data_IF_574085999006
#
_entry.id   IF_574085999006
#
_cell.length_a   1.000
_cell.length_b   1.000
_cell.length_c   1.000
_cell.angle_alpha   90.00
_cell.angle_beta   90.00
_cell.angle_gamma   90.00
#
_symmetry.space_group_name_H-M   'P 1'
#
loop_
_entity.id
_entity.type
_entity.pdbx_description
1 polymer ?
#
# COMPACT_ATOMS: atom_id res chain seq x y z
N UNK A 1 28.26 -13.50 -26.88
CA UNK A 1 27.96 -12.25 -26.76
C UNK A 1 26.38 -11.82 -26.44
N UNK A 2 25.53 -13.26 -27.09
CA UNK A 2 23.77 -12.96 -26.42
C UNK A 2 23.76 -13.02 -25.23
N UNK A 3 24.48 -14.36 -24.08
CA UNK A 3 24.52 -14.72 -22.99
C UNK A 3 25.06 -13.60 -21.85
N UNK A 4 25.59 -12.59 -22.30
CA UNK A 4 26.18 -11.36 -21.26
C UNK A 4 24.82 -10.31 -21.13
N UNK A 5 24.32 -10.13 -22.79
CA UNK A 5 23.05 -9.12 -23.04
C UNK A 5 22.15 -9.94 -22.27
N UNK A 6 21.91 -10.78 -22.15
CA UNK A 6 20.79 -11.77 -21.67
C UNK A 6 20.50 -11.26 -20.22
N UNK A 7 21.99 -12.00 -19.44
CA UNK A 7 22.54 -11.50 -17.94
C UNK A 7 22.15 -9.71 -17.74
N UNK A 8 22.68 -8.81 -18.26
CA UNK A 8 22.23 -7.69 -18.27
C UNK A 8 20.45 -7.22 -17.93
N UNK A 9 20.17 -7.61 -19.38
CA UNK A 9 18.32 -7.26 -19.45
C UNK A 9 17.90 -7.95 -18.00
N UNK A 10 17.98 -9.29 -17.33
CA UNK A 10 17.04 -9.98 -16.42
C UNK A 10 17.61 -9.43 -15.40
N UNK A 11 19.25 -8.56 -15.01
CA UNK A 11 19.45 -7.93 -13.63
C UNK A 11 18.59 -6.26 -13.73
N UNK A 12 18.46 -5.67 -14.96
CA UNK A 12 17.74 -4.64 -15.05
C UNK A 12 16.17 -4.12 -14.61
N UNK A 13 15.49 -5.74 -14.78
CA UNK A 13 14.34 -5.96 -15.08
C UNK A 13 14.25 -6.03 -13.01
N UNK A 14 15.39 -7.25 -12.57
CA UNK A 14 15.24 -7.22 -11.72
C UNK A 14 15.52 -6.03 -10.39
N UNK A 15 16.37 -5.45 -11.03
CA UNK A 15 16.52 -4.08 -9.98
C UNK A 15 15.31 -3.40 -10.47
N UNK A 16 14.63 -3.04 -11.34
CA UNK A 16 13.51 -2.48 -11.27
C UNK A 16 12.39 -2.87 -10.65
N UNK A 17 11.94 -3.96 -10.45
CA UNK A 17 11.03 -5.03 -9.62
C UNK A 17 11.64 -3.99 -8.31
N UNK A 18 13.00 -4.51 -7.95
CA UNK A 18 12.93 -4.44 -6.45
C UNK A 18 13.21 -2.98 -5.79
N UNK A 19 13.09 -1.57 -7.24
CA UNK A 19 12.56 -0.49 -7.23
C UNK A 19 10.95 -0.23 -6.46
N UNK A 20 10.61 -0.88 -7.30
CA UNK A 20 9.28 -0.60 -7.46
C UNK A 20 8.61 -1.33 -6.11
N UNK A 21 8.96 -2.50 -5.49
CA UNK A 21 8.68 -2.93 -4.33
C UNK A 21 9.20 -2.09 -3.30
N UNK A 22 10.30 -1.22 -2.67
CA UNK A 22 10.60 -0.41 -2.03
C UNK A 22 9.65 1.04 -1.96
N UNK A 23 9.80 1.10 -3.25
CA UNK A 23 8.67 2.96 -3.44
C UNK A 23 7.59 2.72 -3.62
N UNK A 24 6.82 1.12 -3.18
CA UNK A 24 5.57 1.19 -3.34
C UNK A 24 4.57 1.62 -2.14
N UNK A 25 5.68 1.66 -1.08
CA UNK A 25 5.42 1.51 0.22
C UNK A 25 5.33 3.04 0.83
N UNK A 26 6.03 4.05 0.72
CA UNK A 26 6.12 5.34 0.71
C UNK A 26 5.08 6.22 -0.25
N UNK A 27 4.98 5.54 -1.39
CA UNK A 27 4.11 6.15 -2.33
C UNK A 27 2.51 6.31 -2.26
N UNK A 28 2.12 4.46 -1.70
CA UNK A 28 0.84 4.17 -1.30
C UNK A 28 0.43 5.22 -0.25
N UNK A 29 1.58 5.24 0.81
CA UNK A 29 1.40 6.06 1.98
C UNK A 29 0.82 7.32 1.74
N UNK A 30 1.58 8.53 1.49
CA UNK A 30 1.41 9.64 0.46
C UNK A 30 0.44 9.68 -0.50
N UNK A 31 -0.06 8.50 -1.09
CA UNK A 31 -1.52 8.57 -2.45
C UNK A 31 -2.58 8.48 -1.21
N UNK A 32 -2.78 7.87 -0.53
CA UNK A 32 -3.88 7.62 0.33
C UNK A 32 -4.03 9.19 1.32
N UNK A 33 -2.65 9.40 2.14
CA UNK A 33 -2.76 10.73 2.71
C UNK A 33 -3.22 11.90 1.65
N UNK A 34 -3.03 12.21 0.42
CA UNK A 34 -2.98 13.32 -0.70
C UNK A 34 -4.56 12.95 -1.28
N UNK A 35 -4.93 11.89 -1.51
CA UNK A 35 -6.36 11.26 -1.88
C UNK A 35 -7.47 11.16 -1.44
N UNK A 36 -7.24 10.73 0.10
CA UNK A 36 -8.30 10.12 1.01
C UNK A 36 -8.95 11.46 1.59
N UNK A 37 -8.06 12.69 1.34
CA UNK A 37 -9.42 13.98 1.87
C UNK A 37 -10.20 14.61 0.85
N UNK A 38 -9.58 14.62 -0.19
CA UNK A 38 -10.37 15.20 -1.22
C UNK A 38 -11.89 14.50 -1.97
N UNK A 39 -11.63 12.96 -1.69
CA UNK A 39 -12.59 12.17 -2.21
C UNK A 39 -13.65 11.53 -1.61
N UNK A 40 -13.33 11.45 -0.02
CA UNK A 40 -13.71 11.04 0.72
C UNK A 40 -14.90 12.29 1.84
N UNK A 41 -14.36 13.10 1.72
CA UNK A 41 -14.95 14.43 2.49
C UNK A 41 -14.51 14.18 4.02
N UNK A 42 -14.05 12.80 4.17
CA UNK A 42 -13.32 12.37 5.82
C UNK A 42 -11.74 12.08 5.91
N UNK A 43 -11.40 12.00 7.30
CA UNK A 43 -9.72 11.65 6.95
C UNK A 43 -10.20 9.77 7.07
N UNK A 44 -9.61 9.24 6.89
CA UNK A 44 -9.64 7.94 6.67
C UNK A 44 -7.93 7.60 6.80
N UNK A 45 -7.36 7.15 8.21
CA UNK A 45 -5.82 6.62 8.52
C UNK A 45 -6.06 5.00 8.64
N UNK A 46 -4.57 4.41 7.71
CA UNK A 46 -4.83 3.13 7.94
C UNK A 46 -3.20 2.99 8.29
N UNK A 47 -3.01 2.60 9.90
CA UNK A 47 -1.49 2.32 10.15
C UNK A 47 -0.62 0.99 9.24
N UNK A 48 -1.24 0.39 9.32
CA UNK A 48 -0.71 -0.84 8.21
C UNK A 48 -1.28 -1.37 7.32
N UNK A 49 -1.06 -1.59 6.00
CA UNK A 49 -1.47 -2.42 4.86
C UNK A 49 -0.17 -3.54 4.73
N UNK A 50 -0.92 -4.98 4.57
CA UNK A 50 -0.15 -5.88 4.38
C UNK A 50 -0.62 -6.04 3.39
N UNK A 51 -0.36 -6.63 1.87
CA UNK A 51 -1.12 -7.27 0.74
C UNK A 51 0.08 -8.08 0.33
N UNK A 52 -0.35 -9.41 0.29
CA UNK A 52 0.24 -10.64 -0.06
C UNK A 52 -0.08 -11.14 -1.18
N UNK A 53 0.37 -11.10 -2.54
CA UNK A 53 -0.53 -11.53 -3.46
C UNK A 53 0.28 -13.00 -3.72
N UNK A 54 1.27 -13.39 -3.14
CA UNK A 54 1.55 -14.90 -3.24
C UNK A 54 0.72 -16.37 -2.92
N UNK A 55 -0.25 -15.65 -1.89
CA UNK A 55 -0.84 -16.15 -0.89
C UNK A 55 -2.49 -15.66 -0.92
N UNK A 56 -2.97 -14.65 -1.69
CA UNK A 56 -3.86 -14.12 -1.67
C UNK A 56 -4.54 -13.28 0.04
N UNK A 57 -3.62 -13.40 0.74
CA UNK A 57 -4.01 -12.38 1.71
C UNK A 57 -3.87 -11.09 2.25
N UNK A 58 -4.72 -10.33 2.41
CA UNK A 58 -4.91 -8.90 2.77
C UNK A 58 -5.23 -9.03 4.05
N UNK A 59 -4.36 -8.03 4.44
CA UNK A 59 -4.64 -7.17 6.19
C UNK A 59 -4.17 -5.94 6.22
N UNK A 60 -5.61 -5.38 7.06
CA UNK A 60 -5.31 -3.63 7.39
C UNK A 60 -5.31 -3.58 8.73
N UNK A 61 -4.60 -3.11 9.45
CA UNK A 61 -4.20 -2.91 10.84
C UNK A 61 -4.54 -1.41 11.08
N UNK A 62 -6.13 -1.35 12.29
CA UNK A 62 -5.90 -0.12 12.82
C UNK A 62 -6.35 0.60 11.55
N UNK A 63 -7.54 0.51 10.48
CA UNK A 63 -8.49 1.35 10.28
C UNK A 63 -9.44 2.09 10.42
N UNK A 64 -8.80 3.64 10.92
CA UNK A 64 -9.71 4.56 11.39
C UNK A 64 -10.49 5.49 10.44
N UNK A 65 -11.86 5.91 10.36
CA UNK A 65 -12.32 6.89 9.95
C UNK A 65 -12.61 8.08 10.46
N UNK A 66 -12.72 9.15 10.15
CA UNK A 66 -12.99 10.29 11.05
C UNK A 66 -14.24 11.13 10.94
N UNK A 67 -15.18 11.68 11.74
CA UNK A 67 -16.00 12.66 11.07
C UNK A 67 -15.39 13.56 10.34
N UNK A 68 -15.99 14.73 9.94
CA UNK A 68 -15.91 15.93 8.95
C UNK A 68 -15.04 17.21 9.89
N UNK A 69 -15.13 16.31 11.32
CA UNK A 69 -14.26 17.63 12.13
C UNK A 69 -13.18 17.00 12.61
N UNK A 70 -12.92 15.99 12.12
CA UNK A 70 -11.25 15.45 11.95
C UNK A 70 -10.93 15.10 13.57
N UNK A 71 -11.74 14.89 14.57
CA UNK A 71 -11.46 14.59 15.97
C UNK A 71 -12.22 13.53 16.86
N UNK A 72 -13.00 13.17 15.62
CA UNK A 72 -14.30 12.20 16.50
C UNK A 72 -13.89 11.01 15.48
N UNK A 73 -13.76 9.76 15.74
CA UNK A 73 -13.79 8.41 15.33
C UNK A 73 -14.81 8.29 15.25
N UNK A 74 -15.20 8.27 13.43
CA UNK A 74 -16.83 7.53 13.41
C UNK A 74 -16.42 5.95 13.41
N UNK A 75 -15.82 5.62 12.71
CA UNK A 75 -15.36 3.38 12.44
C UNK A 75 -13.85 3.71 13.14
N UNK A 76 -13.84 2.53 13.65
CA UNK A 76 -12.51 2.11 14.36
C UNK A 76 -13.04 0.71 14.02
N UNK A 77 -11.64 0.24 13.22
CA UNK A 77 -11.47 -1.35 12.56
C UNK A 77 -10.05 -1.50 13.37
N UNK A 78 -9.72 -2.48 14.52
CA UNK A 78 -8.69 -3.11 14.71
C UNK A 78 -7.92 -3.73 13.75
N UNK A 79 -8.37 -4.59 13.13
CA UNK A 79 -7.70 -5.60 12.32
C UNK A 79 -8.77 -5.97 11.59
N UNK A 80 -8.30 -6.16 9.93
CA UNK A 80 -9.33 -6.42 8.86
C UNK A 80 -8.23 -7.50 8.21
N UNK A 81 -8.73 -9.10 8.06
CA UNK A 81 -8.36 -9.87 7.59
C UNK A 81 -8.54 -10.45 6.33
N UNK A 82 -8.94 -10.38 4.99
CA UNK A 82 -9.24 -11.31 4.07
C UNK A 82 -8.15 -12.16 3.65
N UNK A 83 -8.33 -13.35 3.68
CA UNK A 83 -7.68 -14.66 2.67
C UNK A 83 -8.60 -15.10 1.95
N UNK A 84 -8.15 -15.16 0.34
CA UNK A 84 -9.11 -15.82 -0.62
C UNK A 84 -8.59 -17.35 -0.80
#
# INVERSE_FOLDING_TARGET
QWIKISGIVLASILTLILLIAIFISPIAKSYIEKNDKELLGREVTIDKFKLNIFNGSLRIEKLNIFEKDNKTKFISVDTFKFNM
#
